data_IF_862700815640
#
_entry.id   IF_862700815640
#
_cell.length_a   1.000
_cell.length_b   1.000
_cell.length_c   1.000
_cell.angle_alpha   90.00
_cell.angle_beta   90.00
_cell.angle_gamma   90.00
#
_symmetry.space_group_name_H-M   'P 1'
#
loop_
_entity.id
_entity.type
_entity.pdbx_description
1 polymer ?
#
# COMPACT_ATOMS: atom_id res chain seq x y z
N UNK A 1 18.14 -4.43 3.48
CA UNK A 1 17.80 -4.63 2.29
C UNK A 1 17.99 -5.57 1.78
N UNK A 2 19.24 -6.66 1.91
CA UNK A 2 18.94 -7.84 1.15
C UNK A 2 17.34 -8.46 1.41
N UNK A 3 17.25 -8.75 2.99
CA UNK A 3 16.58 -9.35 2.96
C UNK A 3 14.93 -8.67 3.13
N UNK A 4 14.67 -7.41 3.31
CA UNK A 4 13.74 -6.67 2.81
C UNK A 4 12.97 -6.85 1.55
N UNK A 5 13.90 -6.82 0.72
CA UNK A 5 13.73 -7.25 -0.73
C UNK A 5 13.56 -8.76 -1.04
N UNK A 6 14.03 -9.60 -0.49
CA UNK A 6 13.36 -11.17 -0.54
C UNK A 6 11.76 -11.35 -0.10
N UNK A 7 11.69 -10.67 1.14
CA UNK A 7 10.30 -10.19 1.55
C UNK A 7 9.11 -9.59 1.19
N UNK A 8 10.00 -8.72 0.37
CA UNK A 8 8.78 -7.90 -0.38
C UNK A 8 8.46 -8.49 -2.23
N UNK A 9 9.47 -9.25 -2.48
CA UNK A 9 8.99 -10.01 -3.80
C UNK A 9 7.69 -11.30 -3.55
N UNK A 10 7.37 -11.47 -2.25
CA UNK A 10 6.73 -12.40 -1.64
C UNK A 10 5.11 -11.69 -1.59
N UNK A 11 5.29 -10.56 -0.55
CA UNK A 11 4.21 -10.14 -0.77
C UNK A 11 3.89 -9.20 -2.01
N UNK A 12 4.52 -8.58 -2.64
CA UNK A 12 4.59 -7.91 -3.77
C UNK A 12 3.47 -9.25 -4.89
N UNK A 13 4.50 -10.07 -5.18
CA UNK A 13 3.40 -11.27 -6.36
C UNK A 13 2.27 -11.99 -5.08
N UNK A 14 2.25 -12.15 -4.30
CA UNK A 14 1.07 -12.57 -3.65
C UNK A 14 -0.31 -11.41 -3.71
N UNK A 15 -0.02 -10.19 -3.01
CA UNK A 15 -0.76 -9.08 -3.70
C UNK A 15 -1.32 -9.05 -5.29
N UNK A 16 0.06 -9.14 -5.76
CA UNK A 16 -0.53 -8.70 -7.52
C UNK A 16 -1.69 -10.58 -8.12
N UNK A 17 -1.00 -10.95 -7.19
CA UNK A 17 -1.49 -12.74 -7.36
C UNK A 17 -3.58 -12.72 -7.27
N UNK A 18 -3.46 -11.97 -6.12
CA UNK A 18 -4.83 -11.80 -5.27
C UNK A 18 -5.96 -11.23 -6.20
N UNK A 19 -4.76 -10.29 -6.66
CA UNK A 19 -5.73 -8.81 -6.95
C UNK A 19 -6.35 -8.92 -8.38
N UNK A 20 -5.21 -9.93 -9.17
CA UNK A 20 -4.93 -9.86 -10.85
C UNK A 20 -5.96 -10.95 -11.58
N UNK A 21 -5.82 -11.70 -10.40
CA UNK A 21 -5.51 -13.21 -11.64
C UNK A 21 -6.26 -14.62 -10.70
N UNK A 22 -6.83 -14.09 -9.16
CA UNK A 22 -7.65 -14.99 -8.36
C UNK A 22 -9.56 -14.70 -8.58
N UNK A 23 -9.81 -15.75 -8.65
CA UNK A 23 -10.90 -15.66 -9.27
C UNK A 23 -11.19 -14.79 -10.07
N UNK A 24 -12.27 -14.05 -10.81
CA UNK A 24 -12.34 -12.91 -11.44
C UNK A 24 -11.25 -12.11 -12.53
N UNK A 25 -10.20 -11.81 -11.31
CA UNK A 25 -9.50 -11.29 -11.71
C UNK A 25 -9.13 -9.38 -11.80
N UNK A 26 -8.72 -9.21 -12.53
CA UNK A 26 -8.71 -7.23 -12.26
C UNK A 26 -10.42 -7.16 -12.68
N UNK A 27 -11.62 -7.79 -12.74
CA UNK A 27 -12.62 -7.46 -13.02
C UNK A 27 -13.82 -7.51 -11.45
N UNK A 28 -13.11 -8.17 -10.70
CA UNK A 28 -13.48 -8.12 -9.32
C UNK A 28 -13.09 -7.19 -8.75
N UNK A 29 -12.11 -6.41 -8.94
CA UNK A 29 -11.90 -5.38 -8.02
C UNK A 29 -13.01 -4.27 -8.08
N UNK A 30 -13.58 -4.12 -6.99
CA UNK A 30 -15.12 -3.13 -6.68
C UNK A 30 -14.28 -2.75 -5.57
N UNK A 31 -15.58 -1.81 -4.97
CA UNK A 31 -15.55 -1.16 -3.44
C UNK A 31 -16.01 -2.23 -2.70
N UNK A 32 -16.52 -3.42 -3.10
CA UNK A 32 -17.28 -4.89 -2.58
C UNK A 32 -15.69 -5.71 -1.85
N UNK A 33 -14.93 -5.65 -3.23
CA UNK A 33 -14.16 -6.36 -2.60
C UNK A 33 -12.85 -5.75 -1.99
N UNK A 34 -12.32 -4.59 -2.25
CA UNK A 34 -11.44 -4.10 -1.24
C UNK A 34 -11.92 -3.85 0.27
N UNK A 35 -13.28 -3.67 0.32
CA UNK A 35 -13.62 -3.44 1.41
C UNK A 35 -13.85 -5.07 2.46
N UNK A 36 -13.97 -5.88 1.55
CA UNK A 36 -13.93 -7.57 2.27
C UNK A 36 -12.30 -7.59 2.65
N UNK A 37 -11.55 -7.36 1.75
CA UNK A 37 -10.17 -7.49 2.15
C UNK A 37 -9.58 -6.62 3.27
N UNK A 38 -10.12 -5.17 3.41
CA UNK A 38 -10.14 -4.38 4.53
C UNK A 38 -10.83 -4.80 5.91
N UNK A 39 -11.50 -5.51 5.37
CA UNK A 39 -12.63 -6.04 6.78
C UNK A 39 -11.53 -7.66 7.39
N UNK A 40 -10.94 -7.82 6.45
CA UNK A 40 -9.96 -9.29 7.06
C UNK A 40 -8.72 -9.08 7.80
N UNK A 41 -8.55 -9.45 8.66
CA UNK A 41 -7.32 -8.73 9.98
C UNK A 41 -6.12 -9.53 8.89
N UNK A 42 -5.71 -10.84 8.28
CA UNK A 42 -4.89 -11.40 7.37
C UNK A 42 -4.71 -10.20 6.28
N UNK A 43 -5.64 -9.47 5.65
CA UNK A 43 -5.07 -9.05 4.30
C UNK A 43 -4.78 -7.54 4.97
N UNK A 44 -5.32 -6.57 6.14
CA UNK A 44 -4.85 -5.57 6.60
C UNK A 44 -3.20 -5.56 7.29
N UNK A 45 -3.06 -6.82 7.22
CA UNK A 45 -1.55 -6.63 8.23
C UNK A 45 -0.55 -7.16 7.05
N UNK A 46 -0.99 -8.00 5.97
CA UNK A 46 -0.01 -8.37 4.68
C UNK A 46 -0.06 -7.11 4.01
N UNK A 47 -1.26 -6.12 3.82
CA UNK A 47 -0.94 -4.75 3.11
C UNK A 47 -0.19 -3.48 4.17
N UNK A 48 -0.58 -3.76 5.26
CA UNK A 48 0.38 -3.03 5.77
C UNK A 48 1.70 -3.73 6.12
N UNK A 49 2.31 -4.06 5.88
CA UNK A 49 3.48 -5.21 5.97
C UNK A 49 4.06 -4.38 4.48
N UNK A 50 3.05 -4.79 3.43
CA UNK A 50 3.55 -4.39 2.24
C UNK A 50 3.80 -2.92 1.86
N UNK A 51 3.08 -1.63 2.52
CA UNK A 51 3.29 -0.13 2.18
C UNK A 51 4.54 -0.18 2.68
N UNK A 52 4.63 -0.79 4.13
CA UNK A 52 5.82 -0.01 5.17
C UNK A 52 6.92 -0.81 4.10
N UNK A 53 7.29 -1.93 3.90
CA UNK A 53 8.30 -2.49 3.95
C UNK A 53 8.60 -1.69 2.19
N UNK A 54 7.72 -1.70 1.36
CA UNK A 54 7.84 -1.14 -0.08
C UNK A 54 8.23 0.45 -0.04
N UNK A 55 8.04 1.22 0.85
CA UNK A 55 8.49 2.70 0.78
C UNK A 55 9.40 2.64 2.06
N UNK A 56 9.63 2.33 2.35
CA UNK A 56 11.36 1.98 3.66
C UNK A 56 12.37 1.75 2.22
N UNK A 57 12.00 0.77 1.68
CA UNK A 57 12.89 0.00 1.24
C UNK A 57 13.29 0.77 -0.25
N UNK A 58 11.98 1.41 -1.10
CA UNK A 58 12.25 2.20 -2.25
C UNK A 58 13.14 3.48 -1.56
N UNK A 59 12.19 4.16 -0.82
CA UNK A 59 12.80 5.37 -0.07
C UNK A 59 14.42 5.15 -0.02
N UNK A 60 15.14 3.82 0.51
CA UNK A 60 16.32 3.71 1.06
C UNK A 60 16.99 3.81 -0.65
N UNK A 61 16.47 2.80 -1.14
CA UNK A 61 16.82 2.90 -2.58
C UNK A 61 17.08 4.33 -3.44
N UNK A 62 16.26 4.73 -3.50
CA UNK A 62 16.52 6.51 -3.74
C UNK A 62 17.34 7.41 -3.40
N UNK A 63 17.70 6.71 -2.07
CA UNK A 63 18.35 8.01 -1.09
C UNK A 63 19.85 7.25 -1.55
N UNK A 64 20.23 6.45 -1.76
CA UNK A 64 21.30 5.49 -2.39
C UNK A 64 21.76 6.01 -3.83
N UNK A 65 20.69 6.12 -5.01
CA UNK A 65 20.96 6.73 -5.96
C UNK A 65 20.75 8.35 -6.11
N UNK A 66 19.97 8.55 -5.26
CA UNK A 66 20.95 10.79 -5.42
C UNK A 66 22.18 10.58 -4.22
N UNK A 67 22.98 9.49 -3.59
CA UNK A 67 24.15 9.83 -3.09
C UNK A 67 24.80 10.15 -4.43
N UNK A 68 24.88 9.11 -5.33
CA UNK A 68 25.53 8.23 -5.79
C UNK A 68 25.55 9.01 -7.49
N UNK A 69 24.31 9.70 -7.60
CA UNK A 69 24.39 10.80 -8.66
C UNK A 69 24.50 11.78 -8.67
N UNK A 70 24.22 12.45 -7.45
CA UNK A 70 23.75 13.72 -7.24
C UNK A 70 25.18 15.01 -6.79
N UNK A 71 26.03 15.03 -7.74
CA UNK A 71 27.03 15.76 -7.62
C UNK A 71 27.20 17.29 -6.49
N UNK A 72 25.87 17.91 -6.87
CA UNK A 72 25.90 19.11 -6.51
C UNK A 72 25.04 19.26 -4.85
N UNK A 73 25.96 19.45 -3.64
CA UNK A 73 25.67 19.35 -2.24
C UNK A 73 24.21 19.87 -2.26
N UNK A 74 23.71 20.48 -2.66
CA UNK A 74 22.15 21.44 -2.15
C UNK A 74 21.40 20.80 -2.97
N UNK A 75 21.22 20.49 -3.74
CA UNK A 75 20.90 19.42 -4.80
C UNK A 75 20.25 18.23 -4.18
N UNK A 76 21.56 17.68 -3.44
CA UNK A 76 21.67 16.44 -2.48
C UNK A 76 21.02 16.29 -1.68
N UNK A 77 21.03 17.51 -0.85
CA UNK A 77 20.16 17.65 0.46
C UNK A 77 18.65 17.65 0.27
N UNK A 78 18.31 18.99 -0.58
CA UNK A 78 16.93 18.80 -1.20
C UNK A 78 16.18 17.69 -1.95
N UNK A 79 17.01 17.10 -2.75
CA UNK A 79 15.85 15.36 -2.72
C UNK A 79 16.23 14.48 -2.11
N UNK A 80 17.07 14.53 -1.07
CA UNK A 80 17.32 13.44 0.55
C UNK A 80 16.25 14.06 1.48
N UNK A 81 15.68 15.52 1.19
CA UNK A 81 14.53 15.62 2.65
C UNK A 81 13.25 15.46 1.74
N UNK A 82 12.85 16.05 0.56
CA UNK A 82 11.86 15.29 -0.06
C UNK A 82 11.34 13.58 -0.32
N UNK A 83 12.92 12.77 -0.86
CA UNK A 83 12.28 11.45 -0.61
C UNK A 83 12.02 11.11 1.10
N UNK A 84 12.70 11.93 2.12
CA UNK A 84 12.49 11.65 3.56
C UNK A 84 11.03 11.89 3.34
N UNK A 85 10.65 13.28 3.15
CA UNK A 85 9.64 13.80 3.05
C UNK A 85 8.40 13.14 2.64
N UNK A 86 8.21 12.84 1.89
CA UNK A 86 7.47 11.86 0.43
C UNK A 86 7.39 10.49 0.89
N UNK A 87 8.28 9.86 1.50
CA UNK A 87 8.19 8.51 2.27
C UNK A 87 7.36 8.76 4.05
N UNK A 88 7.44 9.46 4.37
CA UNK A 88 6.74 9.58 5.35
C UNK A 88 5.49 9.79 5.74
N UNK A 89 4.95 10.89 4.41
CA UNK A 89 3.69 11.64 4.29
C UNK A 89 2.97 9.85 3.88
N UNK A 90 3.15 9.64 2.70
CA UNK A 90 2.68 8.22 1.83
C UNK A 90 2.72 7.32 3.26
N UNK A 91 3.38 6.39 4.33
CA UNK A 91 3.38 5.83 5.16
C UNK A 91 2.14 6.14 5.92
N UNK A 92 2.56 7.46 6.32
CA UNK A 92 1.25 8.15 7.20
C UNK A 92 -0.19 8.08 6.73
N UNK A 93 -0.67 8.21 4.98
CA UNK A 93 -1.89 8.71 4.38
C UNK A 93 -2.20 7.05 4.01
N UNK A 94 -1.30 6.17 4.03
CA UNK A 94 -1.61 4.30 3.75
C UNK A 94 -2.15 4.07 4.90
N UNK A 95 -1.42 3.91 6.04
CA UNK A 95 -1.43 3.70 7.11
C UNK A 95 -2.95 3.79 7.75
N UNK A 96 -3.22 5.62 8.07
CA UNK A 96 -4.47 6.23 8.56
C UNK A 96 -5.42 5.34 7.17
N UNK A 97 -5.36 5.21 5.65
CA UNK A 97 -6.67 4.59 5.02
C UNK A 97 -7.17 3.04 5.16
N UNK A 98 -5.47 2.47 5.30
CA UNK A 98 -5.99 0.73 5.78
C UNK A 98 -6.47 1.02 7.13
N UNK A 99 -6.50 1.72 8.18
CA UNK A 99 -7.03 1.51 9.63
C UNK A 99 -8.39 2.26 10.26
N UNK A 100 -8.47 3.14 9.09
CA UNK A 100 -9.59 4.04 9.50
C UNK A 100 -11.06 4.05 8.47
N UNK A 101 -10.44 2.97 7.24
CA UNK A 101 -11.26 2.75 6.38
C UNK A 101 -12.86 1.69 6.56
N UNK A 102 -13.83 2.69 6.43
CA UNK A 102 -15.05 2.00 7.10
C UNK A 102 -15.50 0.95 5.68
N UNK A 103 -15.36 -0.38 6.04
CA UNK A 103 -16.33 -1.31 4.91
C UNK A 103 -17.63 -1.14 4.48
N UNK A 104 -18.40 -1.03 5.20
CA UNK A 104 -19.95 -0.64 5.36
C UNK A 104 -20.53 1.00 5.79
N UNK A 105 -19.82 1.80 4.98
CA UNK A 105 -20.29 3.10 5.29
C UNK A 105 -21.62 3.53 4.84
N UNK A 106 -22.31 4.98 5.90
CA UNK A 106 -23.55 4.92 5.80
C UNK A 106 -24.11 5.28 5.05
N UNK A 107 -25.13 5.15 3.87
CA UNK A 107 -25.77 5.74 2.78
C UNK A 107 -25.42 5.00 1.84
N UNK A 108 -23.81 4.48 1.88
CA UNK A 108 -23.76 3.60 0.26
C UNK A 108 -24.93 2.82 -0.49
N UNK A 109 -24.98 2.94 -1.43
CA UNK A 109 -25.35 1.73 -2.74
C UNK A 109 -25.88 0.60 -1.85
N UNK A 110 -26.79 -0.37 -1.38
CA UNK A 110 -26.38 -1.48 -1.02
C UNK A 110 -26.21 -2.84 -2.56
N UNK A 111 -25.87 -2.51 -3.24
CA UNK A 111 -25.25 -3.49 -4.58
C UNK A 111 -24.09 -3.03 -4.30
N UNK A 112 -23.08 -1.97 -3.63
CA UNK A 112 -22.10 -1.70 -4.12
C UNK A 112 -21.21 -2.33 -2.65
N UNK A 113 -22.03 -2.44 -1.46
CA UNK A 113 -21.29 -2.94 -0.07
C UNK A 113 -21.05 -4.80 -0.32
N UNK A 114 -20.43 -5.06 0.38
CA UNK A 114 -20.02 -6.51 1.14
C UNK A 114 -21.42 -7.42 1.37
N UNK A 115 -21.59 -8.25 0.89
CA UNK A 115 -22.58 -9.47 1.43
C UNK A 115 -22.99 -9.28 2.91
N UNK A 116 -21.96 -8.99 3.77
CA UNK A 116 -21.95 -8.73 5.20
C UNK A 116 -22.39 -7.87 6.04
N UNK A 117 -21.93 -6.15 4.71
CA UNK A 117 -22.86 -5.22 5.29
C UNK A 117 -24.32 -5.53 5.66
N UNK A 118 -24.82 -5.34 7.14
CA UNK A 118 -26.42 -4.53 7.26
C UNK A 118 -26.89 -3.63 5.96
N UNK A 119 -28.13 -4.43 5.43
CA UNK A 119 -28.87 -3.82 4.69
C UNK A 119 -29.91 -2.84 5.15
N UNK A 120 -30.08 -1.56 4.73
CA UNK A 120 -30.72 -0.63 5.75
C UNK A 120 -32.70 -0.95 5.43
#
# INVERSE_FOLDING_TARGET
MRASGVVLVVLIFGHLFVNLFAGEGVKAIDFAFVAGKLADPFWVVWDTLLLWLALIHGGNGMRTLVNDYAPNPRVRVVLLVAIAASTAVLITLGTLVIYTFDPCPAGAAAELLPSFCPVP
#
